data_IF_750243861554
#
_entry.id   IF_750243861554
#
_cell.length_a   1.000
_cell.length_b   1.000
_cell.length_c   1.000
_cell.angle_alpha   90.00
_cell.angle_beta   90.00
_cell.angle_gamma   90.00
#
_symmetry.space_group_name_H-M   'P 1'
#
loop_
_entity.id
_entity.type
_entity.pdbx_description
1 polymer ?
#
# COMPACT_ATOMS: atom_id res chain seq x y z
N UNK A 1 -8.14 1.84 -26.00
CA UNK A 1 -7.14 1.85 -24.73
C UNK A 1 -7.86 1.84 -23.74
N UNK A 2 -7.75 0.85 -22.63
CA UNK A 2 -8.55 1.05 -21.02
C UNK A 2 -8.21 2.33 -20.32
N UNK A 3 -9.44 2.57 -20.21
CA UNK A 3 -9.29 4.26 -18.90
C UNK A 3 -9.02 3.19 -17.67
N UNK A 4 -7.80 4.39 -16.83
CA UNK A 4 -7.98 4.24 -15.69
C UNK A 4 -7.93 5.38 -14.63
N UNK A 5 -8.41 5.31 -13.74
CA UNK A 5 -8.27 6.63 -12.86
C UNK A 5 -7.89 6.02 -11.30
N UNK A 6 -6.76 7.12 -11.44
CA UNK A 6 -5.43 7.09 -10.60
C UNK A 6 -5.90 8.39 -9.11
N UNK A 7 -6.71 7.92 -8.39
CA UNK A 7 -6.82 8.79 -7.23
C UNK A 7 -5.64 9.22 -5.89
N UNK A 8 -5.61 10.42 -5.79
CA UNK A 8 -3.77 11.01 -5.64
C UNK A 8 -3.12 10.34 -6.07
N UNK A 9 -3.28 10.81 -7.62
CA UNK A 9 -2.49 10.76 -8.88
C UNK A 9 -1.45 11.54 -8.87
N UNK A 10 -1.58 13.08 -8.08
CA UNK A 10 -0.48 13.97 -8.27
C UNK A 10 0.34 13.86 -7.14
N UNK A 11 0.19 12.91 -5.94
CA UNK A 11 1.14 12.69 -5.08
C UNK A 11 2.13 11.87 -5.54
N UNK A 12 3.22 11.62 -4.19
CA UNK A 12 4.44 10.70 -4.78
C UNK A 12 4.51 9.37 -5.51
N UNK A 13 3.95 8.44 -4.76
CA UNK A 13 3.46 7.18 -5.69
C UNK A 13 2.26 7.58 -6.72
N UNK A 14 1.47 8.20 -6.73
CA UNK A 14 0.17 8.55 -7.88
C UNK A 14 1.55 8.75 -8.72
N UNK A 15 2.17 9.53 -9.35
CA UNK A 15 2.91 10.08 -10.49
C UNK A 15 3.43 8.69 -10.94
N UNK A 16 4.47 7.73 -9.98
CA UNK A 16 4.71 6.54 -10.41
C UNK A 16 4.06 5.80 -11.06
N UNK A 17 2.74 5.33 -10.28
CA UNK A 17 1.63 4.68 -10.66
C UNK A 17 1.21 5.23 -12.38
N UNK A 18 1.04 6.69 -12.77
CA UNK A 18 0.64 7.23 -14.13
C UNK A 18 1.41 6.60 -15.14
N UNK A 19 2.85 6.95 -14.21
CA UNK A 19 3.91 6.59 -15.64
C UNK A 19 3.75 4.96 -15.81
N UNK A 20 3.59 4.13 -15.00
CA UNK A 20 3.69 2.81 -14.87
C UNK A 20 2.33 2.47 -15.95
N UNK A 21 1.16 3.01 -15.97
CA UNK A 21 0.06 2.75 -16.54
C UNK A 21 0.54 3.19 -17.78
N UNK A 22 0.76 4.46 -17.88
CA UNK A 22 1.47 5.06 -19.56
C UNK A 22 1.84 4.36 -20.06
N UNK A 23 3.28 3.51 -19.46
CA UNK A 23 4.32 2.87 -20.55
C UNK A 23 3.69 1.26 -20.87
N UNK A 24 2.31 0.93 -20.14
CA UNK A 24 1.59 0.00 -20.59
C UNK A 24 0.29 0.02 -21.16
N UNK A 25 0.38 1.61 -22.25
CA UNK A 25 -0.91 1.82 -22.78
C UNK A 25 -2.29 1.98 -22.31
N UNK A 26 -2.49 2.28 -21.01
CA UNK A 26 -3.73 2.77 -20.45
C UNK A 26 -3.59 4.32 -20.91
N UNK A 27 -5.11 4.38 -21.11
CA UNK A 27 -5.44 6.02 -20.68
C UNK A 27 -5.60 6.15 -18.90
N UNK A 28 -5.27 7.13 -19.31
CA UNK A 28 -5.24 7.70 -17.53
C UNK A 28 -5.87 8.93 -17.21
N UNK A 29 -6.36 9.06 -16.50
CA UNK A 29 -7.34 10.29 -15.65
C UNK A 29 -6.85 10.37 -14.12
N UNK A 30 -5.93 11.70 -13.69
CA UNK A 30 -5.53 11.59 -12.39
C UNK A 30 -6.59 12.47 -11.67
N UNK A 31 -7.23 11.93 -10.45
CA UNK A 31 -7.87 12.66 -9.44
C UNK A 31 -7.23 12.99 -8.32
N UNK A 32 -7.03 14.36 -8.15
CA UNK A 32 -6.67 14.86 -6.73
C UNK A 32 -7.04 15.82 -6.19
N UNK A 33 -6.49 16.35 -4.96
CA UNK A 33 -7.20 17.74 -4.33
C UNK A 33 -6.02 18.72 -4.96
N UNK A 34 -4.74 18.20 -4.92
CA UNK A 34 -3.80 19.13 -5.33
C UNK A 34 -3.43 19.43 -6.91
N UNK A 35 -3.05 20.48 -7.48
CA UNK A 35 -2.51 20.66 -8.77
C UNK A 35 -1.72 19.69 -8.79
N UNK A 36 -1.54 19.01 -9.99
CA UNK A 36 -0.45 18.41 -10.83
C UNK A 36 1.14 19.04 -10.51
N UNK A 37 1.91 18.72 -10.16
CA UNK A 37 3.42 19.14 -9.86
C UNK A 37 4.34 19.05 -11.56
N UNK A 38 3.88 17.88 -12.19
CA UNK A 38 3.66 17.76 -13.68
C UNK A 38 2.83 17.10 -14.21
N UNK A 39 2.62 17.70 -15.39
CA UNK A 39 1.44 17.19 -16.14
C UNK A 39 1.41 15.73 -17.03
N UNK A 40 1.36 15.05 -16.90
CA UNK A 40 1.89 13.56 -16.60
C UNK A 40 0.71 12.98 -17.60
N UNK A 41 -0.66 13.15 -17.62
CA UNK A 41 -2.32 12.92 -17.85
C UNK A 41 -3.47 13.59 -18.05
N UNK A 42 -4.28 13.51 -18.13
CA UNK A 42 -5.69 14.39 -17.58
C UNK A 42 -5.97 14.64 -16.06
N UNK A 43 -5.75 15.04 -15.67
CA UNK A 43 -6.06 15.68 -13.92
C UNK A 43 -6.80 16.65 -13.55
N UNK A 44 -8.29 16.46 -12.67
CA UNK A 44 -8.88 16.90 -12.35
C UNK A 44 -8.91 17.43 -10.93
N UNK A 45 -9.17 18.30 -10.53
CA UNK A 45 -8.82 18.36 -8.74
C UNK A 45 -10.64 18.70 -8.48
N UNK A 46 -10.63 17.65 -7.11
CA UNK A 46 -11.52 17.33 -6.34
C UNK A 46 -11.25 16.42 -5.23
N UNK A 47 -12.12 16.83 -4.10
CA UNK A 47 -12.12 16.46 -2.90
C UNK A 47 -13.01 14.76 -3.23
N UNK A 48 -12.08 13.65 -2.69
CA UNK A 48 -12.95 12.43 -2.71
C UNK A 48 -13.85 12.45 -1.92
N UNK A 49 -14.45 13.23 -0.50
CA UNK A 49 -15.62 12.92 -0.01
C UNK A 49 -16.27 13.74 -0.78
N UNK A 50 -16.71 14.45 -2.01
CA UNK A 50 -17.07 14.56 -2.46
C UNK A 50 -17.67 13.53 -3.87
N UNK A 51 -19.05 12.80 -3.56
CA UNK A 51 -19.25 11.20 -4.35
C UNK A 51 -19.66 11.86 -5.55
N UNK A 52 -20.10 13.15 -5.77
CA UNK A 52 -20.31 13.90 -7.36
C UNK A 52 -19.25 13.64 -8.32
N UNK A 53 -17.83 14.18 -7.82
CA UNK A 53 -16.42 14.28 -8.25
C UNK A 53 -16.10 12.78 -8.89
N UNK A 54 -16.60 12.11 -8.07
CA UNK A 54 -15.66 10.91 -7.59
C UNK A 54 -16.20 9.79 -9.10
N UNK A 55 -17.87 9.68 -9.32
CA UNK A 55 -18.75 9.25 -10.04
C UNK A 55 -18.30 10.07 -11.93
N UNK A 56 -18.73 11.30 -11.76
CA UNK A 56 -17.96 11.70 -12.97
C UNK A 56 -16.66 11.36 -13.80
N UNK A 57 -15.78 11.59 -12.52
CA UNK A 57 -14.49 10.78 -12.95
C UNK A 57 -14.35 9.24 -13.60
N UNK A 58 -15.30 8.75 -12.64
CA UNK A 58 -15.44 6.99 -12.59
C UNK A 58 -15.51 6.09 -14.22
N UNK A 59 -16.78 7.47 -14.57
CA UNK A 59 -17.53 7.01 -15.61
C UNK A 59 -17.07 6.34 -17.07
N UNK A 60 -17.56 5.33 -17.29
CA UNK A 60 -16.24 4.70 -18.23
C UNK A 60 -15.21 4.63 -18.46
N UNK A 61 -14.66 4.09 -16.98
CA UNK A 61 -13.25 3.82 -16.50
C UNK A 61 -13.54 1.79 -16.50
N UNK A 62 -12.49 1.35 -16.78
CA UNK A 62 -11.77 0.56 -16.95
C UNK A 62 -11.89 -0.11 -15.37
N UNK A 63 -10.88 0.62 -14.63
CA UNK A 63 -10.49 0.65 -13.35
C UNK A 63 -10.44 1.62 -13.06
N UNK A 64 -10.44 1.48 -11.51
CA UNK A 64 -9.79 2.72 -10.53
C UNK A 64 -8.46 2.38 -9.44
N UNK A 65 -7.57 3.02 -9.27
CA UNK A 65 -6.01 2.99 -8.46
C UNK A 65 -6.46 4.13 -7.48
N UNK A 66 -6.94 3.75 -6.17
CA UNK A 66 -7.16 4.38 -5.00
C UNK A 66 -5.68 4.51 -4.10
N UNK A 67 -5.02 5.91 -4.05
CA UNK A 67 -4.04 6.35 -3.50
C UNK A 67 -4.61 7.90 -2.35
N UNK A 68 -5.70 7.93 -2.60
CA UNK A 68 -5.96 9.40 -2.63
C UNK A 68 -6.47 9.51 -0.90
N UNK A 69 -5.46 9.37 0.01
CA UNK A 69 -5.24 9.51 1.26
C UNK A 69 -4.65 10.17 2.24
N UNK A 70 -4.68 10.82 3.34
CA UNK A 70 -4.07 10.97 4.77
C UNK A 70 -2.77 9.86 4.87
N UNK A 71 -1.64 10.19 4.35
CA UNK A 71 -1.10 8.46 4.58
C UNK A 71 -0.03 8.44 5.72
N UNK A 72 0.07 9.00 6.71
CA UNK A 72 -0.01 8.93 8.12
C UNK A 72 -0.74 9.56 8.87
N UNK A 73 -0.72 9.08 10.30
CA UNK A 73 -1.12 9.85 11.11
C UNK A 73 -0.16 11.73 12.04
N UNK A 74 -1.15 12.87 12.12
CA UNK A 74 -0.40 13.83 12.23
C UNK A 74 -0.16 14.39 11.07
N UNK A 75 -1.07 14.24 10.01
CA UNK A 75 -1.02 14.78 9.05
C UNK A 75 -1.94 16.19 8.85
N UNK A 76 -2.96 15.85 9.60
CA UNK A 76 -4.53 16.16 9.72
C UNK A 76 -5.11 15.82 11.08
N UNK A 77 -6.19 16.64 11.82
CA UNK A 77 -6.37 16.21 13.17
C UNK A 77 -7.07 14.65 12.99
N UNK A 78 -6.86 14.01 14.17
CA UNK A 78 -6.95 12.42 13.89
C UNK A 78 -9.02 12.02 13.54
N UNK A 79 -10.08 12.84 14.08
CA UNK A 79 -11.05 12.99 13.60
C UNK A 79 -11.15 12.73 11.61
N UNK A 80 -10.37 14.24 11.40
CA UNK A 80 -10.31 14.31 9.89
C UNK A 80 -9.06 13.60 9.00
N UNK A 81 -8.32 12.85 9.75
CA UNK A 81 -7.42 11.75 9.01
C UNK A 81 -8.13 10.73 8.99
N UNK A 82 -9.39 9.87 9.83
CA UNK A 82 -10.08 9.10 9.53
C UNK A 82 -10.97 9.18 8.86
N UNK A 83 -11.68 10.04 8.94
CA UNK A 83 -13.14 10.29 8.44
C UNK A 83 -12.67 10.74 6.77
N UNK A 84 -11.81 11.73 6.37
CA UNK A 84 -11.42 11.67 5.15
C UNK A 84 -10.89 10.28 4.35
N UNK A 85 -10.21 9.35 5.13
CA UNK A 85 -9.72 8.16 4.53
C UNK A 85 -10.64 7.53 4.10
N UNK A 86 -11.36 6.80 5.06
CA UNK A 86 -12.66 6.08 5.53
C UNK A 86 -14.00 6.61 4.43
N UNK A 87 -14.40 7.54 3.84
CA UNK A 87 -15.39 8.47 3.26
C UNK A 87 -14.91 8.65 2.11
N UNK A 88 -13.70 8.65 1.58
CA UNK A 88 -13.17 8.41 0.29
C UNK A 88 -12.71 7.01 -0.18
N UNK A 89 -12.51 6.54 0.44
CA UNK A 89 -12.05 5.08 -0.09
C UNK A 89 -13.72 4.40 -0.41
N UNK A 90 -14.89 4.86 0.29
CA UNK A 90 -16.50 4.50 0.23
C UNK A 90 -16.69 5.03 -0.66
N UNK A 91 -16.42 6.43 -0.92
CA UNK A 91 -16.89 6.72 -2.32
C UNK A 91 -16.59 6.44 -3.60
N UNK A 92 -15.27 6.08 -3.67
CA UNK A 92 -14.72 4.92 -4.72
C UNK A 92 -14.94 4.08 -4.89
N UNK A 93 -15.62 3.17 -4.03
CA UNK A 93 -16.25 1.91 -4.36
C UNK A 93 -17.30 1.44 -4.48
N UNK A 94 -18.01 2.73 -3.61
CA UNK A 94 -20.03 3.40 -3.99
C UNK A 94 -19.70 3.70 -5.80
N UNK A 95 -19.23 4.48 -6.27
CA UNK A 95 -19.22 5.01 -7.85
C UNK A 95 -18.39 3.87 -8.64
N UNK A 96 -17.82 2.77 -8.31
CA UNK A 96 -16.91 1.75 -9.10
C UNK A 96 -17.92 0.63 -9.00
N UNK A 97 -18.79 0.59 -7.83
CA UNK A 97 -19.99 -0.85 -7.77
C UNK A 97 -21.29 -0.08 -8.74
N UNK A 98 -21.61 0.95 -8.77
CA UNK A 98 -22.71 1.87 -9.37
C UNK A 98 -22.47 1.61 -10.91
N UNK A 99 -21.85 2.43 -11.45
CA UNK A 99 -21.07 2.39 -12.58
C UNK A 99 -20.35 1.13 -13.23
N UNK A 100 -20.30 -0.15 -12.50
CA UNK A 100 -19.90 -1.46 -13.99
C UNK A 100 -18.58 -1.34 -13.67
N UNK A 101 -17.52 -0.58 -12.76
CA UNK A 101 -16.21 -0.70 -13.04
C UNK A 101 -15.51 -1.81 -12.24
N UNK A 102 -14.76 -2.92 -12.38
CA UNK A 102 -15.14 -4.14 -12.12
C UNK A 102 -13.63 -3.94 -11.32
N UNK A 103 -12.64 -3.25 -11.51
CA UNK A 103 -11.24 -3.61 -11.35
C UNK A 103 -10.89 -2.55 -10.25
N UNK A 104 -10.63 -2.53 -8.87
CA UNK A 104 -10.25 -1.81 -7.87
C UNK A 104 -9.25 -2.29 -7.09
N UNK A 105 -8.00 -1.27 -7.30
CA UNK A 105 -6.82 -1.47 -6.36
C UNK A 105 -6.78 -0.01 -5.34
N UNK A 106 -6.29 -1.07 -4.01
CA UNK A 106 -6.69 0.35 -2.71
C UNK A 106 -5.30 0.26 -2.22
N UNK A 107 -4.91 1.34 -2.05
CA UNK A 107 -3.24 1.50 -1.31
C UNK A 107 -3.44 1.32 0.53
N UNK A 108 -3.34 -0.15 1.22
CA UNK A 108 -3.59 0.23 2.29
C UNK A 108 -2.24 -0.12 2.88
N UNK A 109 -1.96 -0.27 4.23
CA UNK A 109 -0.85 -0.33 4.64
C UNK A 109 -0.35 -0.86 6.05
N UNK A 110 0.80 -1.66 5.95
CA UNK A 110 1.33 -2.13 7.15
C UNK A 110 1.01 -1.98 8.68
N UNK A 111 0.68 -0.54 8.11
CA UNK A 111 0.58 0.26 9.65
C UNK A 111 -0.93 -0.44 10.18
N UNK A 112 -1.65 -0.76 9.21
CA UNK A 112 -2.99 -1.28 9.59
C UNK A 112 -2.70 -2.15 11.12
N UNK A 113 -1.61 -3.21 10.97
CA UNK A 113 -1.19 -4.30 11.82
C UNK A 113 -1.46 -3.63 13.13
N UNK A 114 -1.17 -2.23 13.49
CA UNK A 114 -1.01 -1.59 14.84
C UNK A 114 0.22 -1.27 15.33
N UNK A 115 1.55 -1.56 14.91
CA UNK A 115 2.81 -1.99 15.59
C UNK A 115 3.40 -0.33 15.33
N UNK A 116 3.40 0.13 14.02
CA UNK A 116 3.91 1.48 13.23
C UNK A 116 3.73 2.34 14.77
N UNK A 117 2.71 2.86 14.59
CA UNK A 117 2.28 4.01 15.28
C UNK A 117 1.76 3.68 16.60
N UNK A 118 2.36 2.44 17.25
CA UNK A 118 1.29 2.22 18.70
C UNK A 118 1.34 2.70 19.59
N UNK A 119 0.69 3.41 20.56
CA UNK A 119 0.72 4.31 21.41
C UNK A 119 0.94 3.06 22.68
N UNK A 120 0.66 2.39 22.84
CA UNK A 120 1.34 1.38 23.91
C UNK A 120 1.88 -0.26 22.59
N UNK A 121 3.18 0.27 22.76
CA UNK A 121 4.02 -1.02 21.83
C UNK A 121 3.42 -2.50 22.30
N UNK A 122 3.99 -3.31 20.91
CA UNK A 122 3.59 -4.50 21.46
C UNK A 122 4.15 -5.58 20.83
N UNK A 123 4.39 -7.01 20.94
CA UNK A 123 5.21 -7.85 20.17
C UNK A 123 4.21 -8.31 18.89
N UNK A 124 4.52 -9.40 17.33
CA UNK A 124 3.92 -9.56 17.06
C UNK A 124 3.71 -10.92 17.26
N UNK A 125 2.88 -11.92 16.70
CA UNK A 125 2.64 -13.24 17.71
C UNK A 125 3.58 -14.15 16.64
N UNK A 126 3.72 -13.33 15.39
CA UNK A 126 5.27 -14.58 14.52
C UNK A 126 5.72 -13.05 13.56
N UNK A 127 7.24 -13.85 13.26
CA UNK A 127 7.63 -13.56 12.09
C UNK A 127 7.89 -14.84 11.03
N UNK A 128 7.80 -14.21 9.71
CA UNK A 128 7.83 -12.60 9.20
C UNK A 128 5.83 -12.38 9.27
N UNK A 129 5.43 -11.36 9.41
CA UNK A 129 3.73 -11.00 9.96
C UNK A 129 3.69 -11.41 7.87
N UNK A 130 2.13 -11.59 7.96
CA UNK A 130 1.58 -12.25 7.00
C UNK A 130 0.28 -11.41 6.80
N UNK A 131 -0.87 -11.83 6.14
CA UNK A 131 -2.19 -11.23 5.94
C UNK A 131 -3.29 -11.85 7.23
N UNK A 132 -2.65 -12.75 7.49
CA UNK A 132 -3.33 -13.55 8.60
C UNK A 132 -3.34 -12.73 10.19
N UNK A 133 -2.10 -12.55 10.17
CA UNK A 133 -1.55 -11.76 11.53
C UNK A 133 -2.96 -10.69 11.87
N UNK A 134 -2.90 -10.92 12.89
CA UNK A 134 -4.31 -9.94 14.02
C UNK A 134 -3.90 -8.53 13.47
N UNK A 135 -5.07 -7.48 13.10
CA UNK A 135 -4.72 -6.25 13.31
C UNK A 135 -5.41 -5.23 14.13
N UNK A 136 -4.74 -4.45 15.00
CA UNK A 136 -4.92 -3.98 16.08
C UNK A 136 -4.28 -2.71 16.23
N UNK A 137 -5.12 -2.01 15.48
CA UNK A 137 -4.45 -0.63 15.23
C UNK A 137 -4.87 0.57 16.61
N UNK A 138 -4.18 1.24 16.79
CA UNK A 138 -3.81 2.44 17.91
C UNK A 138 -4.13 3.81 17.37
N UNK A 139 -3.80 4.28 15.93
CA UNK A 139 -4.05 5.26 15.70
C UNK A 139 -5.10 5.84 14.38
N UNK A 140 -5.32 6.58 14.58
CA UNK A 140 -6.79 6.88 13.33
C UNK A 140 -6.50 6.58 11.82
N UNK A 141 -5.11 6.60 11.29
CA UNK A 141 -4.56 6.44 10.03
C UNK A 141 -4.77 4.74 9.76
N UNK A 142 -4.12 3.99 11.02
CA UNK A 142 -4.33 2.73 11.00
C UNK A 142 -5.41 2.15 10.76
N UNK A 143 -6.31 2.71 11.84
CA UNK A 143 -7.72 2.28 12.00
C UNK A 143 -8.48 2.65 10.56
N UNK A 144 -8.11 3.75 9.78
CA UNK A 144 -8.68 3.72 8.61
C UNK A 144 -8.57 3.29 7.46
N UNK A 145 -7.56 2.40 7.35
CA UNK A 145 -7.19 1.34 6.78
C UNK A 145 -7.33 -0.20 7.00
N UNK A 146 -7.66 -0.40 8.09
CA UNK A 146 -8.30 -1.80 8.76
C UNK A 146 -9.89 -1.09 8.29
N UNK A 147 -10.91 -0.52 8.12
CA UNK A 147 -11.79 0.18 7.85
C UNK A 147 -11.92 0.15 6.57
N UNK A 148 -11.43 0.35 5.43
CA UNK A 148 -11.28 0.84 4.34
C UNK A 148 -11.16 -1.32 3.69
N UNK A 149 -10.16 -1.87 4.42
CA UNK A 149 -10.32 -2.92 4.01
C UNK A 149 -11.81 -3.75 4.10
N UNK A 150 -12.36 -3.31 5.00
CA UNK A 150 -13.40 -4.02 5.53
C UNK A 150 -14.48 -3.80 4.94
N UNK A 151 -14.58 -2.30 4.10
CA UNK A 151 -15.42 -1.67 3.33
C UNK A 151 -15.58 -2.28 1.91
N UNK A 152 -13.97 -2.52 1.64
CA UNK A 152 -14.07 -3.47 0.61
C UNK A 152 -14.61 -4.94 0.53
N UNK A 153 -14.41 -5.54 1.55
CA UNK A 153 -15.45 -6.93 1.73
C UNK A 153 -16.81 -6.76 1.57
N UNK A 154 -17.62 -5.52 1.95
CA UNK A 154 -18.80 -5.45 2.13
C UNK A 154 -19.09 -5.18 0.76
N UNK A 155 -18.41 -4.44 -0.21
CA UNK A 155 -18.67 -4.48 -1.65
C UNK A 155 -18.54 -5.53 -2.53
N UNK A 156 -17.56 -6.50 -2.55
CA UNK A 156 -17.55 -7.81 -3.30
C UNK A 156 -18.95 -9.10 -3.30
N UNK A 157 -19.94 -8.32 -1.86
CA UNK A 157 -20.61 -10.06 -1.28
C UNK A 157 -21.76 -9.56 -2.41
N UNK A 158 -22.31 -8.30 -2.58
CA UNK A 158 -23.48 -7.87 -3.06
C UNK A 158 -23.17 -7.79 -5.11
N UNK A 159 -21.58 -7.00 -5.04
CA UNK A 159 -21.11 -7.29 -6.49
C UNK A 159 -19.81 -8.26 -6.97
N UNK A 160 -20.26 -9.45 -7.13
CA UNK A 160 -19.64 -10.50 -7.13
C UNK A 160 -18.38 -10.79 -8.47
N UNK A 161 -18.91 -9.88 -9.43
CA UNK A 161 -17.91 -9.52 -10.70
C UNK A 161 -16.90 -8.57 -10.41
N UNK A 162 -16.78 -7.83 -9.40
CA UNK A 162 -15.67 -7.14 -8.96
C UNK A 162 -14.39 -7.68 -8.42
N UNK A 163 -13.33 -7.15 -8.84
CA UNK A 163 -12.25 -7.32 -8.54
C UNK A 163 -11.53 -6.61 -7.35
N UNK A 164 -11.18 -6.60 -5.89
CA UNK A 164 -10.46 -5.54 -5.01
C UNK A 164 -8.98 -6.35 -4.82
N UNK A 165 -8.33 -5.67 -5.01
CA UNK A 165 -6.80 -5.52 -4.42
C UNK A 165 -6.81 -4.71 -3.41
N UNK A 166 -6.38 -5.01 -2.22
CA UNK A 166 -5.82 -3.95 -0.68
C UNK A 166 -4.34 -4.09 -0.74
N UNK A 167 -3.91 -3.36 -1.14
CA UNK A 167 -2.33 -3.40 -0.75
C UNK A 167 -1.83 -2.54 0.70
N UNK A 168 -1.38 -3.75 1.57
CA UNK A 168 -0.47 -3.37 2.63
C UNK A 168 0.99 -2.90 2.05
N UNK A 169 1.16 -1.83 2.26
CA UNK A 169 2.66 -1.58 1.45
C UNK A 169 3.18 -1.16 2.86
N UNK A 170 4.56 -1.89 3.28
CA UNK A 170 5.65 -1.00 4.10
C UNK A 170 5.89 0.43 3.88
N UNK A 171 7.20 1.06 4.76
CA UNK A 171 6.97 2.36 4.26
C UNK A 171 7.94 2.12 2.63
N UNK A 172 7.28 2.99 1.96
CA UNK A 172 8.19 3.43 0.30
C UNK A 172 9.08 4.21 0.39
N UNK A 173 10.36 3.64 -0.08
CA UNK A 173 11.45 4.41 -0.47
C UNK A 173 11.25 5.43 -1.75
N UNK A 174 11.37 6.75 -1.70
CA UNK A 174 11.40 7.64 -2.91
C UNK A 174 12.57 8.19 -3.06
N UNK A 175 14.03 7.53 -2.57
CA UNK A 175 15.40 7.79 -2.26
C UNK A 175 16.01 7.30 -3.24
N UNK A 176 15.62 6.94 -4.73
CA UNK A 176 16.90 6.16 -5.52
C UNK A 176 18.22 6.24 -5.33
N UNK A 177 18.72 6.60 -5.02
CA UNK A 177 20.11 6.74 -4.36
C UNK A 177 20.06 5.76 -3.07
N UNK A 178 18.97 5.48 -2.67
CA UNK A 178 18.89 4.48 -1.22
C UNK A 178 19.54 5.02 0.13
N UNK A 179 20.08 6.64 0.20
CA UNK A 179 20.77 7.29 1.42
C UNK A 179 20.31 6.97 2.51
N UNK A 180 19.39 7.22 2.70
CA UNK A 180 17.74 6.93 3.40
C UNK A 180 17.57 5.87 4.16
N UNK A 181 18.20 5.00 3.49
CA UNK A 181 18.63 3.42 3.93
C UNK A 181 19.55 2.82 4.26
N UNK A 182 20.78 3.73 3.73
CA UNK A 182 22.03 3.88 5.02
C UNK A 182 21.81 4.28 6.14
N UNK A 183 20.70 5.61 6.11
CA UNK A 183 20.77 6.26 7.20
C UNK A 183 20.03 5.58 8.37
N UNK A 184 19.23 4.75 7.96
CA UNK A 184 18.47 3.41 8.98
C UNK A 184 19.18 2.50 9.35
N UNK A 185 20.30 2.21 9.24
CA UNK A 185 21.35 1.60 9.75
C UNK A 185 21.88 2.09 11.05
N UNK A 186 22.00 3.58 11.34
CA UNK A 186 22.20 3.66 12.47
C UNK A 186 21.06 3.78 13.63
N UNK A 187 19.86 3.28 13.06
CA UNK A 187 18.75 3.39 14.25
C UNK A 187 17.94 1.95 14.19
N UNK A 188 18.62 0.89 14.15
CA UNK A 188 17.61 -0.23 14.07
C UNK A 188 16.61 -0.45 14.99
N UNK A 189 16.36 0.13 16.04
CA UNK A 189 15.46 0.38 16.98
C UNK A 189 14.15 0.84 16.95
N UNK A 190 14.30 2.10 15.71
CA UNK A 190 12.89 3.11 15.24
C UNK A 190 13.01 2.78 14.00
N UNK A 191 13.03 1.24 13.98
CA UNK A 191 12.45 1.03 12.38
C UNK A 191 11.70 -0.78 12.99
N UNK A 192 12.07 -1.33 14.39
CA UNK A 192 11.79 -2.38 15.00
C UNK A 192 10.22 -2.60 14.54
N UNK A 193 9.75 -1.46 14.95
CA UNK A 193 8.17 -1.74 14.76
C UNK A 193 7.61 -1.86 13.71
N UNK A 194 8.33 -1.57 12.16
CA UNK A 194 7.99 -1.94 11.07
C UNK A 194 8.81 -3.23 10.63
N UNK A 195 8.95 -4.05 11.26
CA UNK A 195 10.02 -5.01 11.46
C UNK A 195 10.77 -5.09 10.09
N UNK A 196 11.27 -3.64 10.04
CA UNK A 196 12.80 -3.28 8.99
C UNK A 196 12.22 -3.41 7.61
N UNK A 197 11.14 -3.89 6.95
CA UNK A 197 9.99 -3.80 5.82
C UNK A 197 10.58 -2.74 5.03
N UNK A 198 10.54 -2.64 3.92
CA UNK A 198 10.39 -1.63 2.86
C UNK A 198 9.40 -2.13 1.63
N UNK A 199 9.46 -1.21 0.46
CA UNK A 199 9.18 -1.31 -0.57
C UNK A 199 9.86 -0.11 -1.32
N UNK A 200 10.48 -0.40 -2.69
CA UNK A 200 10.94 0.65 -3.39
C UNK A 200 9.23 1.27 -4.41
N UNK A 201 9.61 2.72 -4.35
CA UNK A 201 8.37 3.37 -4.99
C UNK A 201 8.26 2.78 -6.37
N UNK A 202 9.04 2.44 -6.96
CA UNK A 202 9.04 1.25 -8.50
C UNK A 202 8.21 0.61 -8.43
N UNK A 203 8.35 -0.44 -7.33
CA UNK A 203 7.88 -1.65 -7.46
C UNK A 203 6.51 -1.39 -6.68
N UNK A 204 6.37 -0.58 -5.81
CA UNK A 204 4.98 -0.41 -5.65
C UNK A 204 4.46 0.12 -6.74
N UNK A 205 4.67 0.80 -7.53
CA UNK A 205 4.14 1.12 -8.71
C UNK A 205 3.45 0.46 -9.41
N UNK A 206 4.95 -0.77 -9.84
CA UNK A 206 4.52 -1.51 -10.59
C UNK A 206 3.00 -2.63 -9.70
N UNK A 207 3.40 -3.06 -8.28
CA UNK A 207 2.63 -3.90 -8.09
C UNK A 207 0.92 -3.32 -8.17
N UNK A 208 1.11 -1.98 -7.92
CA UNK A 208 -0.66 -1.23 -8.68
C UNK A 208 -0.79 -1.46 -9.50
N UNK A 209 -0.23 -1.61 -10.60
CA UNK A 209 -0.24 -2.24 -12.12
C UNK A 209 -0.75 -2.94 -12.10
N UNK A 210 0.25 -4.34 -11.35
CA UNK A 210 0.09 -5.71 -11.69
C UNK A 210 -1.44 -6.47 -11.17
N UNK A 211 -1.86 -5.38 -9.74
CA UNK A 211 -2.79 -5.41 -9.33
C UNK A 211 -4.43 -5.32 -10.09
N UNK A 212 -4.35 -4.19 -11.05
CA UNK A 212 -5.51 -3.94 -12.11
C UNK A 212 -5.25 -5.12 -13.10
N UNK A 213 -4.18 -5.50 -13.51
CA UNK A 213 -4.23 -6.67 -14.02
C UNK A 213 -5.19 -7.99 -13.76
N UNK A 214 -4.46 -8.39 -12.24
CA UNK A 214 -4.31 -9.95 -11.95
C UNK A 214 -6.06 -10.08 -11.82
N UNK A 215 -6.32 -11.46 -12.27
CA UNK A 215 -7.46 -11.97 -12.70
C UNK A 215 -7.58 -12.95 -11.57
N UNK A 216 -8.95 -12.60 -10.38
CA UNK A 216 -9.49 -13.33 -9.08
C UNK A 216 -10.60 -12.34 -9.22
N UNK A 217 -11.64 -13.26 -8.12
CA UNK A 217 -12.44 -12.41 -7.85
C UNK A 217 -12.80 -12.86 -6.55
N UNK A 218 -13.50 -11.35 -6.05
CA UNK A 218 -14.00 -10.73 -4.51
C UNK A 218 -12.50 -9.85 -4.07
N UNK A 219 -12.48 -9.71 -2.68
CA UNK A 219 -11.43 -8.77 -2.64
C UNK A 219 -10.15 -9.80 -1.79
N UNK A 220 -9.01 -9.20 -2.40
CA UNK A 220 -7.78 -10.10 -1.72
C UNK A 220 -6.59 -8.45 -1.19
N UNK A 221 -6.33 -9.04 -0.11
CA UNK A 221 -5.81 -8.36 0.82
C UNK A 221 -4.25 -8.58 0.54
N UNK A 222 -3.14 -8.05 0.33
CA UNK A 222 -1.70 -8.77 0.29
C UNK A 222 -0.84 -7.55 0.58
N UNK A 223 0.05 -8.00 1.21
CA UNK A 223 1.41 -7.35 1.62
C UNK A 223 2.28 -7.23 0.35
N UNK A 224 2.86 -5.96 -0.12
CA UNK A 224 3.44 -5.68 -0.75
C UNK A 224 5.05 -5.08 -0.45
N UNK A 225 5.97 -6.17 -0.58
CA UNK A 225 7.12 -5.46 0.37
C UNK A 225 8.43 -5.88 -0.52
N UNK A 226 9.56 -4.83 -0.48
CA UNK A 226 10.67 -5.80 -0.47
C UNK A 226 11.20 -7.38 0.12
N UNK A 227 11.59 -8.18 -0.59
CA UNK A 227 12.02 -9.56 0.47
C UNK A 227 13.13 -9.66 1.36
N UNK A 228 14.09 -8.81 1.38
CA UNK A 228 14.90 -8.10 2.10
C UNK A 228 14.80 -7.05 2.89
N UNK A 229 15.11 -6.82 4.63
CA UNK A 229 14.93 -5.80 5.08
C UNK A 229 15.50 -4.44 4.99
N UNK A 230 15.59 -3.97 5.48
CA UNK A 230 16.32 -2.28 4.84
C UNK A 230 17.52 -2.51 5.86
N UNK A 231 17.64 -3.16 6.42
CA UNK A 231 18.64 -3.40 7.22
C UNK A 231 19.68 -4.22 6.96
N UNK A 232 21.50 -4.13 7.14
CA UNK A 232 22.55 -4.52 6.56
C UNK A 232 22.70 -5.89 7.54
N UNK A 233 22.54 -5.64 8.78
CA UNK A 233 22.47 -6.70 9.77
C UNK A 233 21.09 -8.00 9.81
N UNK A 234 21.77 -9.21 9.62
CA UNK A 234 20.62 -10.43 9.72
C UNK A 234 19.30 -10.34 10.59
N UNK A 235 18.33 -10.54 9.89
CA UNK A 235 17.37 -10.60 10.74
C UNK A 235 16.89 -11.30 11.91
N UNK A 236 17.15 -12.49 11.82
CA UNK A 236 17.91 -13.23 12.96
C UNK A 236 18.44 -12.35 14.11
N UNK A 237 19.15 -11.76 13.92
CA UNK A 237 19.97 -11.05 15.05
C UNK A 237 18.73 -9.88 15.60
N UNK A 238 18.36 -9.35 14.60
CA UNK A 238 17.36 -7.86 15.20
C UNK A 238 16.26 -8.61 15.86
N UNK A 239 15.69 -9.78 15.47
CA UNK A 239 14.87 -10.52 16.03
C UNK A 239 15.10 -10.80 17.31
N UNK A 240 16.43 -11.28 17.45
CA UNK A 240 16.94 -12.27 18.93
C UNK A 240 17.10 -10.62 19.94
N UNK A 241 16.98 -9.24 19.31
CA UNK A 241 17.53 -8.58 20.23
C UNK A 241 16.61 -7.59 20.33
N UNK A 242 15.56 -7.52 19.26
CA UNK A 242 14.28 -6.61 19.82
C UNK A 242 12.87 -7.32 20.33
N UNK A 243 12.79 -8.89 19.82
CA UNK A 243 11.57 -9.28 19.55
C UNK A 243 11.92 -10.72 20.07
N UNK A 244 12.64 -10.96 21.23
CA UNK A 244 13.53 -12.51 21.82
C UNK A 244 11.95 -13.67 21.94
N UNK A 245 10.88 -13.02 22.30
CA UNK A 245 9.74 -14.06 22.21
C UNK A 245 9.41 -14.61 20.98
N UNK A 246 9.33 -13.77 19.97
CA UNK A 246 8.13 -13.90 18.89
C UNK A 246 9.33 -15.24 18.12
N UNK A 247 7.80 -16.21 17.93
CA UNK A 247 7.99 -17.08 16.94
C UNK A 247 8.75 -16.66 15.52
N UNK A 248 9.76 -17.53 15.27
CA UNK A 248 9.75 -17.63 13.49
C UNK A 248 8.75 -18.62 12.95
N UNK A 249 8.30 -18.27 11.73
CA UNK A 249 7.60 -19.28 11.52
C UNK A 249 8.19 -20.20 10.12
N UNK A 250 9.19 -19.91 9.69
CA UNK A 250 10.09 -20.51 8.63
C UNK A 250 11.58 -20.60 8.87
N UNK A 251 11.69 -21.91 9.43
CA UNK A 251 13.39 -21.55 9.73
C UNK A 251 13.95 -21.57 8.74
N UNK A 252 13.82 -22.07 7.40
CA UNK A 252 14.12 -21.56 6.01
C UNK A 252 15.23 -20.65 5.73
N UNK A 253 14.44 -19.35 6.16
CA UNK A 253 15.05 -17.98 6.36
C UNK A 253 16.15 -17.69 6.99
N UNK A 254 16.85 -17.25 6.17
CA UNK A 254 18.38 -16.56 6.49
C UNK A 254 18.75 -15.41 6.06
N UNK A 255 19.80 -14.44 6.39
CA UNK A 255 20.39 -13.14 6.07
C UNK A 255 19.37 -12.27 6.45
N UNK A 256 18.96 -11.67 5.51
CA UNK A 256 18.57 -9.80 5.96
C UNK A 256 16.83 -10.32 4.76
N UNK A 257 16.21 -11.29 5.16
CA UNK A 257 14.93 -10.99 5.08
C UNK A 257 13.57 -10.22 5.44
N UNK A 258 12.79 -10.11 4.79
CA UNK A 258 11.97 -9.09 5.25
C UNK A 258 10.94 -9.69 6.49
N UNK A 259 10.79 -8.67 7.42
CA UNK A 259 9.87 -8.95 8.46
C UNK A 259 8.27 -9.27 8.28
N UNK A 260 7.73 -8.83 6.89
CA UNK A 260 6.39 -9.07 6.64
C UNK A 260 6.30 -10.17 5.18
N UNK A 261 5.97 -10.84 4.83
CA UNK A 261 5.97 -11.86 3.66
C UNK A 261 4.77 -10.93 2.38
N UNK A 262 5.86 -11.08 1.46
CA UNK A 262 4.51 -10.99 0.31
C UNK A 262 3.90 -12.47 -0.85
N UNK A 263 4.46 -13.22 -0.27
CA UNK A 263 4.09 -14.66 -1.00
C UNK A 263 2.78 -14.35 -1.41
N UNK A 264 2.12 -13.91 -0.75
CA UNK A 264 0.37 -13.74 -1.21
C UNK A 264 0.39 -12.75 -2.82
N UNK A 265 1.49 -11.53 -2.64
CA UNK A 265 1.38 -10.85 -3.86
C UNK A 265 2.19 -11.81 -4.75
N UNK A 266 3.32 -12.13 -4.45
CA UNK A 266 3.95 -12.79 -5.72
C UNK A 266 3.13 -14.35 -6.73
N UNK A 267 2.24 -14.98 -5.81
CA UNK A 267 1.23 -16.03 -6.06
C UNK A 267 0.32 -15.52 -6.62
N UNK A 268 -0.44 -14.22 -6.45
CA UNK A 268 -1.58 -13.82 -7.16
C UNK A 268 -1.74 -12.95 -8.26
N UNK A 269 -0.26 -11.64 -7.78
CA UNK A 269 -0.03 -10.88 -9.34
C UNK A 269 0.89 -11.03 -9.99
N UNK A 270 1.65 -12.03 -9.71
CA UNK A 270 3.08 -12.55 -9.80
C UNK A 270 4.02 -11.35 -9.78
N UNK A 271 3.91 -10.70 -8.33
CA UNK A 271 4.80 -9.72 -7.94
C UNK A 271 6.30 -10.53 -7.43
N UNK A 272 7.30 -9.36 -8.14
CA UNK A 272 8.78 -9.65 -7.62
C UNK A 272 9.49 -8.05 -7.75
N UNK A 273 9.76 -8.05 -6.52
CA UNK A 273 10.85 -6.20 -6.53
C UNK A 273 11.95 -6.58 -6.99
N UNK A 274 12.08 -5.49 -8.07
CA UNK A 274 13.28 -5.49 -8.72
C UNK A 274 14.12 -4.47 -8.30
N UNK A 275 13.73 -3.83 -7.42
CA UNK A 275 14.57 -2.80 -6.66
C UNK A 275 15.42 -2.90 -5.13
N UNK A 276 15.80 -3.25 -5.21
CA UNK A 276 16.93 -3.68 -3.53
C UNK A 276 17.89 -2.87 -3.18
N UNK A 277 18.00 -2.93 -2.20
CA UNK A 277 19.02 -1.50 -1.43
C UNK A 277 20.33 -1.82 -1.78
N UNK A 278 21.14 -3.52 -1.69
CA UNK A 278 21.85 -4.00 -2.15
C UNK A 278 22.27 -3.89 -3.52
N UNK A 279 21.43 -3.79 -4.55
CA UNK A 279 21.92 -2.93 -5.60
C UNK A 279 22.15 -1.81 -5.99
N UNK A 280 22.45 -1.10 -4.99
CA UNK A 280 23.23 0.65 -4.96
C UNK A 280 23.87 1.20 -4.44
N UNK A 281 23.71 -0.03 -3.01
CA UNK A 281 24.41 0.22 -1.48
C UNK A 281 25.71 -0.46 -1.38
N UNK A 282 26.77 -0.42 -1.64
CA UNK A 282 27.97 -0.97 -0.74
C UNK A 282 27.96 -1.32 0.32
N UNK A 283 28.17 -2.23 1.02
CA UNK A 283 28.53 -2.41 2.85
C UNK A 283 29.80 -2.12 3.13
#
# INVERSE_FOLDING_TARGET
>A
MKKVVVTGGNGRLGRLVIRQLLAHEYEVLSLDRVPPAEKLCASWMADLRHSGAVYEALKGAFGVIHLGAYQAPNLAPDSETFSNNVTATYNVLKAAANLGVKKVVIASSTAAFGFIYARQPFSPDYLPVDEQHPSKPQDPYALSKVVGEQVADSFVTPHKEMTISSLRFPGIIFDFSYEIVRERWNDPKGRASGFWAYIDARDAAMACRLAMEAEFTGHELMIVAAPRSSMKEPTDELIKEYFPAVKKTDPKLTGNWSGVSSAKAERILGFAAEHLWEHYLTI
#
